data_IF_002328699767
#
_entry.id   IF_002328699767
#
_cell.length_a   1.000
_cell.length_b   1.000
_cell.length_c   1.000
_cell.angle_alpha   90.00
_cell.angle_beta   90.00
_cell.angle_gamma   90.00
#
_symmetry.space_group_name_H-M   'P 1'
#
loop_
_entity.id
_entity.type
_entity.pdbx_description
1 polymer ?
#
# COMPACT_ATOMS: atom_id res chain seq x y z
N UNK A 1 81.43 -8.28 5.19
CA UNK A 1 80.58 -7.72 3.74
C UNK A 1 79.16 -8.54 3.61
N UNK A 2 78.11 -7.36 4.59
CA UNK A 2 76.76 -7.93 4.73
C UNK A 2 75.90 -7.08 3.71
N UNK A 3 75.16 -8.07 2.91
CA UNK A 3 74.08 -7.78 2.12
C UNK A 3 72.53 -7.83 2.80
N UNK A 4 72.14 -6.52 3.33
CA UNK A 4 70.83 -6.50 3.75
C UNK A 4 69.83 -6.56 2.66
N UNK A 5 69.02 -7.56 2.65
CA UNK A 5 67.97 -7.31 2.13
C UNK A 5 66.57 -6.81 2.65
N UNK A 6 65.83 -5.90 2.19
CA UNK A 6 64.96 -5.45 2.98
C UNK A 6 63.89 -5.69 2.09
N UNK A 7 62.94 -6.21 2.60
CA UNK A 7 61.35 -7.32 2.61
C UNK A 7 60.41 -6.04 2.66
N UNK A 8 59.99 -5.53 1.55
CA UNK A 8 58.78 -5.05 1.63
C UNK A 8 57.43 -5.35 2.22
N UNK A 9 57.01 -5.47 3.07
CA UNK A 9 55.26 -5.77 3.00
C UNK A 9 54.16 -5.05 2.12
N UNK A 10 53.41 -5.11 1.04
CA UNK A 10 52.89 -4.91 0.05
C UNK A 10 51.11 -4.89 0.90
N UNK A 11 51.16 -3.80 2.00
CA UNK A 11 49.61 -4.15 2.41
C UNK A 11 48.65 -3.84 1.68
N UNK A 12 47.60 -4.83 1.08
CA UNK A 12 46.22 -4.67 0.27
C UNK A 12 45.57 -3.96 0.77
N UNK A 13 44.74 -2.93 1.06
CA UNK A 13 43.80 -2.74 1.70
C UNK A 13 42.31 -3.42 0.99
N UNK A 14 41.64 -3.92 1.38
CA UNK A 14 40.51 -4.44 0.82
C UNK A 14 39.84 -3.32 1.14
N UNK A 15 39.11 -2.16 0.62
CA UNK A 15 38.13 -1.73 0.85
C UNK A 15 36.78 -2.77 0.26
N UNK A 16 36.54 -3.02 1.89
CA UNK A 16 34.85 -3.64 1.81
C UNK A 16 33.85 -2.64 1.79
N UNK A 17 32.88 -2.42 0.15
CA UNK A 17 32.03 -1.81 0.19
C UNK A 17 30.59 -2.44 0.96
N UNK A 18 30.69 -2.25 2.09
CA UNK A 18 29.05 -2.47 3.13
C UNK A 18 27.73 -1.73 2.28
N UNK A 19 27.33 -2.66 1.22
CA UNK A 19 26.38 -2.46 0.82
C UNK A 19 25.15 -2.25 1.99
N UNK A 20 24.39 -1.01 1.91
CA UNK A 20 23.10 -1.55 3.30
C UNK A 20 22.02 -2.30 2.53
N UNK A 21 21.94 -3.22 3.22
CA UNK A 21 20.91 -4.06 2.37
C UNK A 21 19.68 -3.14 3.42
N UNK A 22 18.73 -2.78 2.56
CA UNK A 22 17.42 -2.29 3.23
C UNK A 22 16.76 -3.30 3.08
N UNK A 23 16.68 -4.36 4.76
CA UNK A 23 15.45 -4.96 4.54
C UNK A 23 14.18 -4.97 4.71
N UNK A 24 13.76 -5.32 3.94
CA UNK A 24 12.44 -4.98 3.67
C UNK A 24 11.42 -5.80 4.00
N UNK A 25 10.23 -5.73 4.81
CA UNK A 25 9.58 -6.40 6.49
C UNK A 25 9.02 -7.26 4.76
N UNK A 26 9.31 -7.97 5.22
CA UNK A 26 7.92 -9.13 4.62
C UNK A 26 6.74 -8.70 4.94
N UNK A 27 5.71 -8.85 3.27
CA UNK A 27 4.71 -8.32 3.25
C UNK A 27 3.63 -9.27 3.76
N UNK A 28 2.18 -8.28 4.69
CA UNK A 28 1.38 -9.07 5.58
C UNK A 28 0.62 -9.82 5.10
N UNK A 29 -0.23 -10.82 5.60
CA UNK A 29 -1.19 -12.01 4.98
C UNK A 29 -1.74 -11.05 3.63
N UNK A 30 -2.79 -10.10 4.09
CA UNK A 30 -3.83 -9.20 3.21
C UNK A 30 -3.04 -8.94 2.27
N UNK A 31 -1.93 -7.66 2.41
CA UNK A 31 -1.18 -7.84 1.03
C UNK A 31 -0.56 -9.15 0.12
N UNK A 32 -0.60 -10.04 0.95
CA UNK A 32 0.31 -10.96 -0.07
C UNK A 32 -0.83 -11.54 -0.67
N UNK A 33 -2.49 -11.47 -0.43
CA UNK A 33 -3.70 -11.61 -1.17
C UNK A 33 -3.69 -10.69 -2.02
N UNK A 34 -3.56 -9.65 -1.90
CA UNK A 34 -3.83 -9.05 -2.86
C UNK A 34 -2.83 -9.07 -4.24
N UNK A 35 -1.60 -9.20 -3.65
CA UNK A 35 -0.62 -9.43 -4.91
C UNK A 35 -0.96 -10.59 -5.75
N UNK A 36 -0.86 -11.54 -4.76
CA UNK A 36 -1.32 -13.07 -5.91
C UNK A 36 -2.41 -13.26 -6.73
N UNK A 37 -3.11 -11.75 -6.17
CA UNK A 37 -4.85 -12.42 -6.95
C UNK A 37 -4.61 -10.68 -8.19
N UNK A 38 -3.25 -10.44 -8.34
CA UNK A 38 -2.89 -9.42 -9.47
C UNK A 38 -3.07 -7.76 -9.30
N UNK A 39 -3.40 -8.00 -8.28
CA UNK A 39 -3.99 -6.03 -8.03
C UNK A 39 -2.51 -6.10 -7.45
N UNK A 40 -2.26 -4.21 -7.72
CA UNK A 40 -1.33 -3.56 -7.79
C UNK A 40 -1.76 -2.55 -6.62
N UNK A 41 -0.67 -2.00 -5.54
CA UNK A 41 -0.73 -1.29 -4.71
C UNK A 41 -0.72 0.44 -5.38
N UNK A 42 -1.95 1.02 -4.65
CA UNK A 42 -2.38 2.85 -5.05
C UNK A 42 -2.18 3.55 -4.49
N UNK A 43 -2.46 3.37 -2.74
CA UNK A 43 -1.88 4.23 -1.69
C UNK A 43 -2.49 3.46 -0.81
N UNK A 44 -1.99 4.41 0.60
CA UNK A 44 -2.78 3.88 1.97
C UNK A 44 -3.33 5.40 2.33
N UNK A 45 -3.79 5.05 3.78
CA UNK A 45 -4.70 6.39 4.57
C UNK A 45 -4.19 5.44 5.97
N UNK A 46 -4.02 5.97 7.01
CA UNK A 46 -3.91 6.10 8.44
C UNK A 46 -5.13 7.27 9.00
N UNK A 47 -6.24 5.97 9.54
CA UNK A 47 -7.37 6.51 10.22
C UNK A 47 -7.58 6.56 11.38
N UNK A 48 -7.63 7.42 12.56
CA UNK A 48 -7.36 7.67 13.74
C UNK A 48 -8.82 8.23 14.31
N UNK A 49 -9.34 7.66 15.21
CA UNK A 49 -10.73 8.15 15.68
C UNK A 49 -11.99 7.82 15.41
N UNK A 50 -13.50 8.51 15.90
CA UNK A 50 -14.48 7.83 15.93
C UNK A 50 -15.01 7.30 14.50
N UNK A 51 -14.76 8.73 13.75
CA UNK A 51 -15.40 9.56 12.30
C UNK A 51 -13.82 10.29 11.48
N UNK A 52 -13.95 9.57 10.37
CA UNK A 52 -12.84 10.61 9.44
C UNK A 52 -13.41 10.04 8.10
N UNK A 53 -12.44 11.37 7.17
CA UNK A 53 -12.63 11.61 5.53
C UNK A 53 -11.44 11.64 4.98
N UNK A 54 -11.05 10.90 4.12
CA UNK A 54 -9.87 10.84 3.95
C UNK A 54 -10.51 10.66 2.11
N UNK A 55 -9.01 11.48 1.43
CA UNK A 55 -9.23 11.21 0.10
C UNK A 55 -7.47 10.44 -0.47
N UNK A 56 -7.56 9.50 -0.85
CA UNK A 56 -6.85 9.10 -1.53
C UNK A 56 -6.49 9.11 -3.30
N UNK A 57 -5.54 10.09 -3.56
CA UNK A 57 -5.52 10.28 -4.92
C UNK A 57 -4.80 8.99 -5.77
N UNK A 58 -5.52 9.07 -7.06
CA UNK A 58 -4.63 8.03 -7.55
C UNK A 58 -4.67 8.76 -8.96
N UNK A 59 -3.94 8.21 -10.09
CA UNK A 59 -3.78 9.29 -10.82
C UNK A 59 -3.26 7.87 -12.96
N UNK A 60 -3.36 9.17 -13.63
CA UNK A 60 -3.25 8.35 -14.82
C UNK A 60 -2.16 7.76 -15.00
N UNK A 61 -1.15 7.88 -14.11
CA UNK A 61 0.11 7.76 -14.17
C UNK A 61 0.14 5.97 -13.44
N UNK A 62 -1.16 5.82 -12.66
CA UNK A 62 -0.86 4.22 -11.76
C UNK A 62 -1.43 3.26 -12.97
N UNK A 63 -1.92 3.72 -14.42
CA UNK A 63 -2.82 3.05 -14.90
C UNK A 63 -4.21 2.83 -15.09
N UNK A 64 -4.70 1.90 -15.54
CA UNK A 64 -6.09 1.82 -15.66
C UNK A 64 -6.94 0.76 -14.79
N UNK A 65 -7.73 0.63 -14.15
CA UNK A 65 -8.12 -0.71 -13.09
C UNK A 65 -9.70 -0.80 -13.65
N UNK A 66 -10.25 -1.97 -13.53
CA UNK A 66 -11.44 -2.78 -13.73
C UNK A 66 -12.30 -2.95 -12.38
N UNK A 67 -10.85 -3.75 -11.69
CA UNK A 67 -11.26 -3.79 -10.27
C UNK A 67 -10.67 -3.23 -9.00
N UNK A 68 -11.05 -3.15 -7.77
CA UNK A 68 -10.18 -2.64 -6.48
C UNK A 68 -10.90 -3.80 -5.57
N UNK A 69 -9.45 -3.26 -4.64
CA UNK A 69 -9.53 -4.39 -3.61
C UNK A 69 -9.03 -3.03 -2.18
N UNK A 70 -9.70 -2.95 -0.93
CA UNK A 70 -9.52 -2.57 0.28
C UNK A 70 -8.56 -3.34 1.16
N UNK A 71 -7.22 -3.26 1.71
CA UNK A 71 -7.00 -3.97 2.50
C UNK A 71 -6.94 -3.31 4.31
N UNK A 72 -7.20 -3.79 4.90
CA UNK A 72 -7.10 -2.98 6.60
C UNK A 72 -6.55 -3.95 7.21
N UNK A 73 -5.20 -2.92 7.92
CA UNK A 73 -4.43 -3.87 8.93
C UNK A 73 -4.54 -2.75 10.56
N UNK A 74 -3.46 -3.49 11.16
CA UNK A 74 -3.63 -3.04 12.56
C UNK A 74 -4.78 -2.80 13.52
N UNK A 75 -5.97 -2.29 12.78
CA UNK A 75 -7.10 -1.94 13.94
C UNK A 75 -8.23 -2.04 13.28
N UNK A 76 -9.45 -2.51 13.22
CA UNK A 76 -10.35 -2.90 12.67
C UNK A 76 -10.75 -1.69 12.44
N UNK A 77 -11.94 -1.46 11.17
CA UNK A 77 -12.61 -0.11 10.88
C UNK A 77 -13.70 -0.43 10.18
N UNK A 78 -14.44 0.38 9.54
CA UNK A 78 -16.10 0.46 9.35
C UNK A 78 -15.33 1.25 8.30
N UNK A 79 -15.92 0.72 7.08
CA UNK A 79 -15.55 2.00 5.50
C UNK A 79 -17.08 2.01 5.65
N UNK A 80 -18.01 3.40 5.82
CA UNK A 80 -19.26 3.73 5.65
C UNK A 80 -19.52 3.99 3.92
N UNK A 81 -18.90 4.43 3.34
CA UNK A 81 -18.52 5.05 2.11
C UNK A 81 -17.42 5.45 1.53
N UNK A 82 -17.80 4.92 0.49
CA UNK A 82 -16.38 5.10 -0.39
C UNK A 82 -16.88 5.25 -1.92
N UNK A 83 -16.25 6.26 -2.70
CA UNK A 83 -16.78 7.47 -3.43
C UNK A 83 -15.29 6.90 -5.04
N UNK A 84 -15.76 6.46 -6.14
CA UNK A 84 -14.53 6.40 -6.89
C UNK A 84 -14.70 7.43 -7.90
N UNK A 85 -14.13 8.26 -8.61
CA UNK A 85 -13.84 9.49 -9.06
C UNK A 85 -13.06 9.27 -10.35
N UNK A 86 -13.29 9.24 -11.14
CA UNK A 86 -13.38 8.97 -12.29
C UNK A 86 -11.70 9.62 -13.28
N UNK A 87 -11.31 9.46 -14.47
CA UNK A 87 -10.59 10.48 -14.83
C UNK A 87 -11.04 11.33 -15.73
N UNK A 88 -12.56 11.14 -16.40
CA UNK A 88 -13.84 11.72 -16.90
C UNK A 88 -14.68 12.66 -16.14
N UNK A 89 -14.45 12.35 -14.35
CA UNK A 89 -15.23 12.71 -13.77
C UNK A 89 -16.31 12.10 -13.52
N UNK A 90 -16.81 11.11 -13.96
CA UNK A 90 -17.47 10.08 -13.25
C UNK A 90 -17.24 9.84 -12.26
N UNK A 91 -18.20 9.63 -11.66
CA UNK A 91 -18.56 8.94 -9.42
C UNK A 91 -19.27 7.57 -9.67
N UNK A 92 -18.39 6.68 -9.12
CA UNK A 92 -19.06 5.25 -8.81
C UNK A 92 -18.93 5.05 -7.48
N UNK A 93 -20.13 4.90 -6.52
CA UNK A 93 -20.26 4.05 -5.47
C UNK A 93 -20.85 3.22 -5.11
N UNK A 94 -19.83 1.87 -4.82
CA UNK A 94 -20.18 0.65 -4.17
C UNK A 94 -21.15 0.78 -3.30
N UNK A 95 -21.91 -0.21 -3.05
CA UNK A 95 -23.10 0.13 -2.83
C UNK A 95 -22.66 -0.66 -1.22
N UNK A 96 -22.22 -0.44 -0.72
CA UNK A 96 -21.39 -1.66 0.28
C UNK A 96 -20.96 -0.66 1.52
N UNK A 97 -21.46 -0.90 2.93
CA UNK A 97 -21.15 -1.18 3.97
C UNK A 97 -19.96 -1.81 4.14
N UNK A 98 -18.44 -1.51 4.26
CA UNK A 98 -17.34 -2.69 4.53
C UNK A 98 -17.09 -2.50 5.81
N UNK A 99 -17.30 -3.21 6.71
CA UNK A 99 -16.43 -4.16 8.08
C UNK A 99 -15.74 -4.85 7.90
N UNK A 100 -14.49 -3.97 8.64
CA UNK A 100 -13.19 -4.77 8.20
C UNK A 100 -13.00 -5.62 9.56
N UNK A 101 -12.36 -6.33 9.81
CA UNK A 101 -11.66 -6.79 11.12
C UNK A 101 -10.00 -6.48 10.91
N UNK A 102 -8.96 -6.67 11.73
CA UNK A 102 -7.67 -6.46 12.00
C UNK A 102 -7.14 -7.56 11.03
N UNK A 103 -6.37 -6.98 9.70
CA UNK A 103 -5.32 -7.70 8.65
C UNK A 103 -6.51 -8.39 8.06
N UNK A 104 -7.64 -7.97 7.27
CA UNK A 104 -8.21 -8.34 6.39
C UNK A 104 -8.57 -7.66 4.95
N UNK A 105 -9.50 -8.20 3.95
CA UNK A 105 -9.22 -7.61 2.86
C UNK A 105 -10.78 -7.61 2.59
N UNK A 106 -11.28 -6.68 1.66
CA UNK A 106 -12.43 -6.62 0.85
C UNK A 106 -12.38 -7.71 0.14
N UNK A 107 -13.62 -7.69 -0.68
CA UNK A 107 -14.37 -8.55 -1.92
C UNK A 107 -13.85 -7.58 -2.77
N UNK A 108 -13.41 -8.31 -4.30
CA UNK A 108 -13.24 -7.76 -5.31
C UNK A 108 -14.46 -6.49 -5.64
N UNK A 109 -13.95 -5.33 -5.93
CA UNK A 109 -15.28 -4.11 -6.30
C UNK A 109 -14.96 -3.93 -7.95
N UNK A 110 -16.24 -4.17 -8.55
CA UNK A 110 -15.74 -4.48 -9.79
C UNK A 110 -16.11 -3.13 -10.08
N UNK A 111 -15.63 -2.28 -11.06
CA UNK A 111 -16.14 -0.95 -11.33
C UNK A 111 -16.70 -1.06 -13.20
N UNK A 112 -17.34 0.07 -12.95
CA UNK A 112 -18.45 -0.02 -14.36
C UNK A 112 -17.69 0.53 -15.61
N UNK A 113 -17.42 0.06 -16.45
CA UNK A 113 -17.44 0.29 -17.57
C UNK A 113 -15.80 0.10 -18.03
N UNK A 114 -15.71 -1.54 -17.43
CA UNK A 114 -14.43 -2.19 -17.92
C UNK A 114 -13.37 -0.82 -17.55
N UNK A 115 -11.78 -1.12 -17.70
CA UNK A 115 -10.20 -0.76 -17.45
C UNK A 115 -10.63 0.65 -17.51
N UNK A 116 -10.25 1.60 -16.61
CA UNK A 116 -10.77 2.78 -16.57
C UNK A 116 -9.51 3.22 -15.82
N UNK A 117 -9.56 4.72 -16.02
CA UNK A 117 -8.35 5.91 -15.04
C UNK A 117 -9.15 6.27 -13.93
N UNK A 118 -8.63 5.91 -13.00
CA UNK A 118 -9.18 6.68 -11.37
C UNK A 118 -8.70 7.55 -11.44
N UNK A 119 -9.19 8.80 -10.90
CA UNK A 119 -8.69 10.34 -10.18
C UNK A 119 -7.90 10.71 -8.69
N UNK A 120 -9.12 9.85 -8.33
CA UNK A 120 -9.15 9.37 -6.83
C UNK A 120 -10.06 8.78 -5.84
N UNK A 121 -9.94 8.48 -5.06
CA UNK A 121 -11.10 7.82 -3.89
C UNK A 121 -11.31 8.08 -2.69
N UNK A 122 -12.64 8.54 -2.65
CA UNK A 122 -12.80 8.74 -1.40
C UNK A 122 -13.72 8.40 0.00
N UNK A 123 -13.04 8.17 1.11
CA UNK A 123 -13.08 7.60 2.41
C UNK A 123 -14.43 7.68 3.28
N UNK A 124 -14.85 7.27 3.42
CA UNK A 124 -15.92 8.24 5.52
C UNK A 124 -15.52 6.68 6.49
N UNK A 125 -14.81 6.37 7.19
CA UNK A 125 -14.48 5.94 8.32
C UNK A 125 -15.30 6.03 9.37
N UNK A 126 -15.55 5.20 10.45
CA UNK A 126 -16.14 4.77 11.38
C UNK A 126 -15.51 3.29 11.85
N UNK A 127 -16.16 3.87 13.81
CA UNK A 127 -16.42 2.42 14.64
C UNK A 127 -14.71 2.17 14.93
N UNK A 128 -13.82 2.83 14.98
CA UNK A 128 -12.49 2.59 15.24
C UNK A 128 -12.69 2.63 17.16
N UNK A 129 -12.23 1.58 17.75
CA UNK A 129 -11.88 1.61 18.79
C UNK A 129 -10.91 2.90 19.74
N UNK A 130 -11.25 3.26 20.36
CA UNK A 130 -11.02 4.28 20.72
C UNK A 130 -8.81 4.87 21.09
N UNK A 131 -8.53 5.54 20.66
CA UNK A 131 -6.91 5.65 20.78
C UNK A 131 -6.52 3.94 19.88
N UNK A 132 -7.48 3.38 19.10
CA UNK A 132 -6.35 2.59 17.76
C UNK A 132 -6.55 3.56 16.70
N UNK A 133 -5.24 3.00 15.53
CA UNK A 133 -5.43 3.42 14.57
C UNK A 133 -5.16 2.38 13.45
N UNK A 134 -6.16 2.50 12.64
CA UNK A 134 -6.14 1.66 11.48
C UNK A 134 -5.46 1.93 10.25
N UNK A 135 -5.00 0.73 8.94
CA UNK A 135 -4.02 1.66 8.06
C UNK A 135 -5.10 0.76 7.34
N UNK A 136 -5.81 2.15 5.82
CA UNK A 136 -6.35 1.61 5.00
C UNK A 136 -5.50 1.60 4.03
N UNK A 137 -5.12 0.70 2.42
CA UNK A 137 -4.57 0.66 1.81
C UNK A 137 -5.36 0.26 0.70
N UNK A 138 -5.57 0.91 -0.78
CA UNK A 138 -6.57 0.74 -1.87
C UNK A 138 -5.37 -0.16 -2.90
N UNK A 139 -5.62 -0.89 -3.27
CA UNK A 139 -5.05 -2.03 -4.26
C UNK A 139 -5.77 -1.82 -5.98
N UNK A 140 -5.66 -2.26 -6.81
CA UNK A 140 -6.17 -2.37 -8.27
C UNK A 140 -5.88 -3.08 -9.31
N UNK A 141 -6.59 -3.39 -9.92
CA UNK A 141 -6.59 -4.72 -10.64
C UNK A 141 -7.20 -4.01 -12.51
#
# INVERSE_FOLDING_TARGET
>A
MMRSTILAFLVTASAALAGCVVATAPARPAEQHAMRNGFVYLGERFVNGSADHDVLPVGRADGKFHELMVVVERAPVEIFDMVVTFGNGERFEPRTRLVFGRDSTSRNIDLPGGARVIRRVDFRYGNLVAGAQAKVELWGR
#
